data_IF_157112906384
#
_entry.id   IF_157112906384
#
_cell.length_a   1.000
_cell.length_b   1.000
_cell.length_c   1.000
_cell.angle_alpha   90.00
_cell.angle_beta   90.00
_cell.angle_gamma   90.00
#
_symmetry.space_group_name_H-M   'P 1'
#
loop_
_entity.id
_entity.type
_entity.pdbx_description
1 polymer ?
#
# COMPACT_ATOMS: atom_id res chain seq x y z
N UNK A 1 -11.68 2.30 8.44
CA UNK A 1 -11.45 2.00 7.08
C UNK A 1 -10.90 1.22 7.39
N UNK A 2 -11.03 -0.11 6.55
CA UNK A 2 -10.19 -1.72 6.65
C UNK A 2 -9.21 -1.74 5.22
N UNK A 3 -7.68 -1.88 4.77
CA UNK A 3 -7.16 -1.90 3.69
C UNK A 3 -6.36 -3.32 3.77
N UNK A 4 -6.32 -3.95 2.86
CA UNK A 4 -6.29 -5.26 2.28
C UNK A 4 -4.68 -5.54 1.47
N UNK A 5 -3.76 -5.39 1.72
CA UNK A 5 -2.78 -5.42 0.49
C UNK A 5 -2.50 -7.33 0.17
N UNK A 6 -2.71 -7.94 -0.86
CA UNK A 6 -2.47 -8.88 -1.67
C UNK A 6 -1.15 -9.50 -1.73
N UNK A 7 -0.20 -8.59 -1.32
CA UNK A 7 1.31 -9.02 -0.53
C UNK A 7 1.82 -9.74 -1.22
N UNK A 8 1.20 -10.94 -1.97
CA UNK A 8 1.91 -11.96 -2.84
C UNK A 8 1.18 -13.25 -3.72
N UNK A 9 1.39 -13.24 -4.97
CA UNK A 9 1.14 -13.94 -5.56
C UNK A 9 0.10 -15.97 -4.87
N UNK A 10 0.85 -15.74 -3.85
CA UNK A 10 0.56 -17.45 -3.36
C UNK A 10 -0.67 -17.30 -2.31
N UNK A 11 -1.16 -16.09 -2.14
CA UNK A 11 -1.95 -15.42 -0.98
C UNK A 11 -3.67 -15.91 -1.97
N UNK A 12 -3.90 -15.18 -3.06
CA UNK A 12 -4.77 -15.57 -3.75
C UNK A 12 -4.99 -16.97 -4.55
N UNK A 13 -3.63 -17.92 -4.65
CA UNK A 13 -3.63 -18.91 -5.03
C UNK A 13 -4.45 -20.19 -3.91
N UNK A 14 -3.65 -20.08 -2.70
CA UNK A 14 -3.93 -21.37 -1.57
C UNK A 14 -4.68 -20.70 -0.65
N UNK A 15 -5.10 -19.53 -0.56
CA UNK A 15 -5.72 -18.68 0.73
C UNK A 15 -6.81 -17.98 0.27
N UNK A 16 -7.63 -18.33 -0.85
CA UNK A 16 -8.63 -17.92 -1.49
C UNK A 16 -9.70 -17.32 -1.05
N UNK A 17 -10.09 -18.85 0.10
CA UNK A 17 -11.05 -18.75 0.73
C UNK A 17 -10.86 -17.55 2.07
N UNK A 18 -10.50 -17.51 2.17
CA UNK A 18 -9.76 -16.54 3.61
C UNK A 18 -9.71 -15.04 2.77
N UNK A 19 -9.33 -14.99 1.79
CA UNK A 19 -9.88 -13.52 1.39
C UNK A 19 -10.87 -13.48 1.06
N UNK A 20 -11.96 -14.42 0.36
CA UNK A 20 -13.00 -14.18 0.09
C UNK A 20 -13.74 -13.70 1.76
N UNK A 21 -13.70 -14.42 3.18
CA UNK A 21 -14.21 -13.85 4.33
C UNK A 21 -13.68 -12.61 4.63
N UNK A 22 -12.70 -12.07 4.30
CA UNK A 22 -11.97 -10.47 4.43
C UNK A 22 -12.89 -9.60 3.77
N UNK A 23 -12.97 -9.67 2.42
CA UNK A 23 -13.55 -8.82 1.60
C UNK A 23 -14.82 -7.74 1.88
N UNK A 24 -15.52 -9.03 2.47
CA UNK A 24 -16.58 -8.13 2.86
C UNK A 24 -16.34 -6.70 3.61
N UNK A 25 -15.25 -6.58 4.41
CA UNK A 25 -15.01 -5.86 5.27
C UNK A 25 -13.88 -4.64 4.87
N UNK A 26 -13.46 -4.98 3.61
CA UNK A 26 -12.34 -4.29 2.99
C UNK A 26 -13.14 -3.16 2.50
N UNK A 27 -12.29 -1.96 2.53
CA UNK A 27 -12.49 -0.46 2.09
C UNK A 27 -11.80 -0.40 0.91
N UNK A 28 -11.10 -1.09 0.54
CA UNK A 28 -9.18 -0.71 -0.02
C UNK A 28 -8.47 -1.88 -0.19
N UNK A 29 -8.82 -2.39 -1.58
CA UNK A 29 -7.73 -3.67 -1.51
C UNK A 29 -6.48 -3.36 -2.72
N UNK A 30 -5.10 -3.67 -2.44
CA UNK A 30 -4.36 -2.96 -3.25
C UNK A 30 -3.78 -4.24 -3.49
N UNK A 31 -2.60 -4.42 -4.83
CA UNK A 31 -1.96 -5.12 -4.91
C UNK A 31 -0.63 -5.10 -6.42
N UNK A 32 -0.44 -5.86 -6.72
CA UNK A 32 0.15 -5.51 -7.96
C UNK A 32 -0.33 -6.66 -9.40
N UNK A 33 0.19 -6.87 -10.62
CA UNK A 33 -0.06 -7.41 -11.88
C UNK A 33 -0.27 -8.87 -11.12
N UNK A 34 0.72 -9.43 -10.88
CA UNK A 34 1.28 -10.70 -10.51
C UNK A 34 -0.20 -11.63 -9.09
N UNK A 35 -0.38 -10.58 -8.24
CA UNK A 35 -1.10 -11.06 -7.40
C UNK A 35 -2.34 -10.74 -8.18
N UNK A 36 -2.58 -9.92 -8.92
CA UNK A 36 -4.02 -9.97 -9.84
C UNK A 36 -4.66 -10.85 -10.50
N UNK A 37 -3.27 -11.56 -11.40
CA UNK A 37 -3.62 -12.71 -12.38
C UNK A 37 -3.55 -14.04 -11.36
N UNK A 38 -2.86 -14.02 -10.12
CA UNK A 38 -3.49 -14.96 -9.30
C UNK A 38 -4.74 -15.10 -8.40
N UNK A 39 -4.96 -13.72 -8.30
CA UNK A 39 -6.65 -13.90 -7.83
C UNK A 39 -7.49 -14.39 -9.15
N UNK A 40 -7.31 -13.71 -10.66
CA UNK A 40 -8.05 -14.19 -11.56
C UNK A 40 -8.08 -15.47 -11.91
N UNK A 41 -7.19 -16.26 -11.61
CA UNK A 41 -6.88 -18.10 -11.67
C UNK A 41 -7.33 -18.50 -10.66
N UNK A 42 -7.41 -18.28 -9.54
CA UNK A 42 -8.12 -18.53 -8.47
C UNK A 42 -9.89 -18.53 -8.76
N UNK A 43 -10.36 -16.92 -9.01
CA UNK A 43 -11.73 -16.79 -9.10
C UNK A 43 -12.08 -17.59 -10.37
N UNK A 44 -11.03 -17.79 -11.50
CA UNK A 44 -11.41 -18.81 -12.25
C UNK A 44 -11.93 -17.49 -13.69
N UNK A 45 -11.28 -16.51 -13.55
CA UNK A 45 -11.55 -15.62 -14.74
C UNK A 45 -10.84 -16.23 -15.74
N UNK A 46 -11.70 -16.03 -17.34
CA UNK A 46 -10.92 -16.29 -18.28
C UNK A 46 -10.13 -15.66 -18.64
N UNK A 47 -9.89 -14.20 -18.70
CA UNK A 47 -8.77 -13.19 -18.98
C UNK A 47 -8.35 -12.73 -17.67
N UNK A 48 -6.77 -13.13 -17.68
CA UNK A 48 -5.98 -13.07 -16.48
C UNK A 48 -5.05 -11.88 -16.22
N UNK A 49 -4.86 -11.15 -18.07
CA UNK A 49 -4.20 -9.97 -18.04
C UNK A 49 -4.64 -9.06 -18.12
N UNK A 50 -6.09 -8.90 -17.96
CA UNK A 50 -7.34 -8.03 -17.96
C UNK A 50 -7.09 -7.28 -17.03
N UNK A 51 -6.05 -6.49 -16.26
CA UNK A 51 -6.04 -5.79 -15.24
C UNK A 51 -7.30 -5.06 -14.40
N UNK A 52 -8.18 -4.22 -15.68
CA UNK A 52 -9.26 -3.82 -15.64
C UNK A 52 -10.78 -4.64 -14.95
N UNK A 53 -10.79 -5.51 -15.77
CA UNK A 53 -11.68 -6.90 -15.30
C UNK A 53 -11.38 -7.23 -14.53
N UNK A 54 -10.18 -7.84 -13.84
CA UNK A 54 -9.88 -8.43 -12.61
C UNK A 54 -9.97 -7.48 -11.36
N UNK A 55 -9.59 -6.11 -11.36
CA UNK A 55 -9.95 -5.53 -10.46
C UNK A 55 -11.32 -5.11 -10.62
N UNK A 56 -12.52 -4.83 -11.65
CA UNK A 56 -13.54 -4.79 -11.41
C UNK A 56 -14.25 -6.19 -10.39
N UNK A 57 -13.83 -7.08 -10.95
CA UNK A 57 -14.24 -8.13 -10.09
C UNK A 57 -14.17 -8.37 -8.47
N UNK A 58 -12.98 -7.67 -8.25
CA UNK A 58 -12.28 -7.81 -6.77
C UNK A 58 -13.29 -6.55 -6.25
N UNK A 59 -13.46 -4.96 -7.02
CA UNK A 59 -14.18 -4.42 -6.33
C UNK A 59 -15.74 -4.29 -6.19
N UNK A 60 -16.39 -5.45 -6.71
CA UNK A 60 -18.35 -5.81 -6.79
C UNK A 60 -18.32 -7.19 -6.27
N UNK A 61 -17.19 -7.59 -5.30
CA UNK A 61 -17.59 -8.81 -4.22
C UNK A 61 -18.75 -8.16 -3.09
N UNK A 62 -19.33 -8.63 -2.61
CA UNK A 62 -20.01 -8.31 -1.67
C UNK A 62 -19.31 -7.67 -0.09
N UNK A 63 -20.35 -6.72 -0.07
CA UNK A 63 -19.52 -5.68 1.29
C UNK A 63 -20.69 -5.68 2.52
N UNK A 64 -20.12 -5.71 3.57
CA UNK A 64 -20.47 -5.52 5.14
C UNK A 64 -21.15 -4.13 4.97
N UNK A 65 -20.03 -2.95 4.69
CA UNK A 65 -20.85 -1.70 5.07
C UNK A 65 -21.48 -1.15 3.77
N UNK A 66 -22.17 -0.81 2.91
CA UNK A 66 -22.48 -0.68 1.33
C UNK A 66 -22.19 1.36 1.59
N UNK A 67 -22.35 1.82 2.44
CA UNK A 67 -22.03 3.57 2.65
C UNK A 67 -20.41 3.63 2.05
N UNK A 68 -19.90 2.62 2.74
CA UNK A 68 -18.25 3.00 1.85
C UNK A 68 -17.81 1.82 0.55
N UNK A 69 -17.69 3.08 -0.41
CA UNK A 69 -17.60 1.26 -1.92
C UNK A 69 -16.11 0.84 -1.77
N UNK A 70 -16.04 -0.24 -1.85
CA UNK A 70 -14.86 -1.14 -2.58
C UNK A 70 -14.01 0.06 -3.36
N UNK A 71 -12.72 0.48 -2.87
CA UNK A 71 -11.68 0.69 -3.88
C UNK A 71 -10.57 -0.70 -4.22
N UNK A 72 -10.10 -0.33 -5.53
CA UNK A 72 -9.13 -1.68 -6.05
C UNK A 72 -8.17 -0.72 -6.39
N UNK A 73 -6.70 -1.00 -5.96
CA UNK A 73 -5.94 -0.43 -6.84
C UNK A 73 -5.08 -1.28 -7.20
N UNK A 74 -4.28 -1.54 -8.37
CA UNK A 74 -3.38 -2.50 -8.86
C UNK A 74 -2.09 -2.03 -9.30
N UNK A 75 -1.20 -1.92 -9.01
CA UNK A 75 0.18 -1.35 -9.69
C UNK A 75 0.75 -2.63 -10.20
N UNK A 76 1.04 -1.78 -11.48
CA UNK A 76 1.84 -2.65 -12.69
C UNK A 76 3.15 -2.21 -13.00
N UNK A 77 4.02 -1.83 -12.11
CA UNK A 77 5.32 -1.48 -12.09
C UNK A 77 5.56 -0.40 -13.05
N UNK A 78 6.56 -0.41 -14.20
CA UNK A 78 6.36 1.09 -15.09
C UNK A 78 5.49 1.43 -15.42
N UNK A 79 4.58 0.25 -15.70
CA UNK A 79 3.21 0.73 -16.26
C UNK A 79 1.94 1.37 -15.24
N UNK A 80 0.96 2.00 -15.93
CA UNK A 80 0.07 2.41 -15.32
C UNK A 80 -0.57 2.17 -14.02
N UNK A 81 -0.59 2.45 -12.87
CA UNK A 81 -1.83 2.31 -11.96
C UNK A 81 -3.14 2.37 -12.41
N UNK A 82 -4.04 0.76 -12.37
CA UNK A 82 -5.32 0.78 -12.47
C UNK A 82 -6.53 0.68 -10.97
N UNK A 83 -7.18 1.50 -11.01
CA UNK A 83 -7.85 1.83 -9.70
C UNK A 83 -9.49 1.50 -10.58
N UNK A 84 -10.19 0.62 -9.36
CA UNK A 84 -11.53 0.42 -9.78
C UNK A 84 -12.08 0.49 -8.72
N UNK A 85 -13.37 1.46 -8.88
CA UNK A 85 -13.99 1.79 -7.30
C UNK A 85 -15.80 1.08 -7.58
N UNK A 86 -15.98 0.62 -6.48
CA UNK A 86 -17.79 -0.25 -6.78
C UNK A 86 -18.80 0.47 -6.98
N UNK A 87 -18.19 1.74 -6.78
CA UNK A 87 -19.62 2.75 -7.25
C UNK A 87 -19.36 2.83 -8.68
N UNK A 88 -18.68 2.82 -9.88
CA UNK A 88 -18.22 3.23 -10.98
C UNK A 88 -17.65 1.83 -11.60
N UNK A 89 -18.07 0.58 -11.82
CA UNK A 89 -17.04 -0.42 -11.83
C UNK A 89 -16.37 -0.55 -13.37
N UNK A 90 -17.19 -0.39 -13.66
CA UNK A 90 -17.23 0.20 -15.43
C UNK A 90 -16.52 0.79 -16.33
N UNK A 91 -16.05 1.63 -15.11
CA UNK A 91 -15.07 2.93 -15.31
C UNK A 91 -13.91 3.14 -14.69
N UNK A 92 -13.13 2.42 -15.07
CA UNK A 92 -11.25 1.74 -14.36
C UNK A 92 -10.57 3.42 -14.57
N UNK A 93 -10.11 3.86 -13.92
CA UNK A 93 -8.94 5.30 -13.55
C UNK A 93 -7.94 4.73 -14.16
N UNK A 94 -7.00 4.87 -14.78
CA UNK A 94 -5.42 5.26 -14.67
C UNK A 94 -4.65 5.94 -14.49
N UNK A 95 -3.53 5.60 -14.06
CA UNK A 95 -2.38 6.36 -13.40
C UNK A 95 -1.31 6.51 -13.80
N UNK A 96 -0.62 6.96 -14.43
CA UNK A 96 0.74 7.03 -15.31
C UNK A 96 1.71 6.91 -14.31
N UNK A 97 3.08 6.19 -14.27
CA UNK A 97 3.83 6.05 -14.06
C UNK A 97 4.92 6.90 -14.16
N UNK A 98 5.78 7.85 -13.82
CA UNK A 98 7.04 8.35 -14.33
C UNK A 98 8.00 7.04 -14.46
N UNK A 99 8.69 6.87 -15.51
CA UNK A 99 9.91 5.68 -15.63
C UNK A 99 10.77 6.51 -15.40
N UNK A 100 11.64 5.46 -14.57
CA UNK A 100 12.92 5.81 -14.24
C UNK A 100 13.85 4.97 -15.41
N UNK A 101 14.88 5.13 -15.55
CA UNK A 101 16.09 4.59 -15.64
C UNK A 101 16.48 3.46 -15.41
N UNK A 102 17.36 2.17 -16.00
CA UNK A 102 17.82 0.78 -15.53
C UNK A 102 18.96 1.38 -14.86
N UNK A 103 19.34 2.78 -14.93
CA UNK A 103 20.12 2.88 -13.73
C UNK A 103 19.93 3.45 -12.44
N UNK A 104 18.36 3.50 -12.54
CA UNK A 104 18.23 4.35 -11.08
C UNK A 104 17.47 3.35 -10.14
N UNK A 105 17.53 2.35 -11.08
CA UNK A 105 16.78 0.93 -10.31
C UNK A 105 17.81 0.57 -9.35
N UNK A 106 17.71 0.02 -8.47
CA UNK A 106 18.86 -0.42 -7.43
C UNK A 106 18.01 -1.69 -7.04
N UNK A 107 16.73 -1.74 -6.73
CA UNK A 107 16.16 -2.86 -6.25
C UNK A 107 14.77 -2.73 -5.63
N UNK A 108 13.72 -3.26 -6.55
CA UNK A 108 12.37 -3.53 -6.90
C UNK A 108 11.70 -4.32 -5.62
N UNK A 109 12.17 -4.52 -4.32
CA UNK A 109 11.77 -5.49 -3.37
C UNK A 109 11.57 -3.97 -2.66
N UNK A 110 10.58 -4.47 -1.89
CA UNK A 110 9.85 -3.78 -0.90
C UNK A 110 8.58 -2.10 -1.58
N UNK A 111 9.07 -2.29 -2.99
CA UNK A 111 8.17 -0.90 -4.23
C UNK A 111 6.96 -0.97 -3.91
N UNK A 112 6.29 -2.03 -3.76
CA UNK A 112 4.57 -2.22 -3.48
C UNK A 112 4.07 -1.76 -1.96
N UNK A 113 4.94 -2.76 -1.09
CA UNK A 113 4.65 -1.70 0.56
C UNK A 113 4.79 -0.16 0.43
N UNK A 114 5.91 -0.22 -0.18
CA UNK A 114 6.46 1.37 -0.16
C UNK A 114 5.05 1.99 -0.75
N UNK A 115 4.60 1.66 -1.78
CA UNK A 115 3.19 2.48 -2.77
C UNK A 115 2.50 2.44 -1.43
N UNK A 116 2.27 0.93 -1.04
CA UNK A 116 0.43 1.00 0.08
C UNK A 116 0.80 1.93 1.06
N UNK A 117 2.29 2.14 1.72
CA UNK A 117 2.89 3.25 2.84
C UNK A 117 2.35 4.93 2.13
N UNK A 118 2.56 5.25 1.21
CA UNK A 118 2.61 6.26 0.49
C UNK A 118 1.42 6.17 0.54
N UNK A 119 0.29 5.46 -0.26
CA UNK A 119 -1.05 5.60 -0.59
C UNK A 119 -2.01 5.82 0.81
N UNK A 120 -1.39 4.89 1.56
CA UNK A 120 -2.43 5.02 2.76
C UNK A 120 -2.30 5.96 3.68
N UNK A 121 -0.85 6.77 3.83
CA UNK A 121 -0.58 7.88 4.51
C UNK A 121 -0.84 9.37 4.33
N UNK A 122 -1.51 9.13 2.33
CA UNK A 122 -2.00 10.37 2.07
C UNK A 122 -3.52 10.21 2.61
N UNK A 123 -4.61 9.17 2.32
CA UNK A 123 -5.90 9.07 2.93
C UNK A 123 -5.98 9.53 4.28
N UNK A 124 -4.87 9.24 5.31
CA UNK A 124 -4.90 9.19 6.81
C UNK A 124 -4.64 10.67 6.93
N UNK A 125 -4.19 11.41 6.45
CA UNK A 125 -3.45 12.60 5.73
C UNK A 125 -5.09 13.70 5.64
N UNK A 126 -6.00 13.01 5.11
CA UNK A 126 -7.29 13.67 4.65
C UNK A 126 -7.17 14.05 3.00
N UNK A 127 -6.16 13.48 2.40
CA UNK A 127 -6.23 13.57 0.95
C UNK A 127 -7.00 12.63 0.10
N UNK A 128 -7.14 13.37 -1.26
CA UNK A 128 -8.12 12.82 -2.06
C UNK A 128 -7.71 11.36 -2.68
N UNK A 129 -8.12 9.95 -2.68
CA UNK A 129 -7.91 8.81 -3.61
C UNK A 129 -6.72 8.84 -4.57
N UNK A 130 -7.17 10.03 -5.55
CA UNK A 130 -5.97 10.58 -6.61
C UNK A 130 -4.51 10.71 -6.49
N UNK A 131 -4.32 11.58 -4.94
CA UNK A 131 -3.57 12.27 -4.76
C UNK A 131 -2.46 11.31 -4.03
N UNK A 132 -3.99 10.43 -2.74
CA UNK A 132 -3.36 8.97 -2.43
C UNK A 132 -2.31 7.96 -3.31
N UNK A 133 -3.01 7.99 -4.83
CA UNK A 133 -2.12 6.83 -5.76
C UNK A 133 -1.17 7.50 -6.40
N UNK A 134 -0.48 8.81 -6.45
CA UNK A 134 0.31 9.55 -6.74
C UNK A 134 1.41 9.76 -5.59
N UNK A 135 0.82 9.84 -4.19
CA UNK A 135 2.32 9.52 -2.91
C UNK A 135 2.60 7.97 -3.15
N UNK A 136 1.32 7.12 -3.40
CA UNK A 136 1.90 5.84 -3.44
C UNK A 136 2.98 5.89 -4.43
N UNK A 137 3.00 6.55 -5.69
CA UNK A 137 4.22 5.91 -6.98
C UNK A 137 5.32 6.62 -6.69
N UNK A 138 5.37 8.14 -5.58
CA UNK A 138 6.60 9.09 -5.37
C UNK A 138 7.20 8.20 -4.42
N UNK A 139 6.58 7.30 -3.34
CA UNK A 139 7.09 6.51 -2.08
C UNK A 139 7.46 5.06 -2.98
N UNK A 140 7.17 4.39 -4.04
CA UNK A 140 7.26 3.22 -4.59
C UNK A 140 8.81 3.50 -5.48
N UNK A 141 8.68 4.81 -6.25
CA UNK A 141 9.70 5.06 -6.70
C UNK A 141 10.95 5.45 -5.82
N UNK A 142 10.68 6.24 -4.74
CA UNK A 142 11.75 5.87 -4.10
C UNK A 142 12.27 5.05 -3.53
N UNK A 143 11.49 4.20 -3.16
CA UNK A 143 11.85 2.70 -2.61
C UNK A 143 13.18 1.97 -3.61
N UNK A 144 12.79 1.70 -5.05
CA UNK A 144 13.70 1.25 -6.23
C UNK A 144 14.98 1.97 -6.46
N UNK A 145 14.79 3.11 -5.88
CA UNK A 145 16.30 3.95 -6.21
C UNK A 145 17.13 4.14 -5.18
N UNK A 146 16.81 3.29 -4.10
CA UNK A 146 17.53 3.44 -2.53
C UNK A 146 18.19 1.95 -2.46
N UNK A 147 18.95 1.70 -2.36
CA UNK A 147 19.79 0.33 -1.68
C UNK A 147 19.79 0.28 -0.26
N UNK A 148 18.48 -0.87 0.15
CA UNK A 148 18.92 -0.99 1.93
C UNK A 148 18.27 0.20 2.65
N UNK A 149 17.26 0.84 2.56
CA UNK A 149 17.28 1.63 3.54
C UNK A 149 16.26 1.32 4.20
N UNK A 150 16.30 1.38 5.61
CA UNK A 150 15.23 1.04 6.68
C UNK A 150 13.70 1.87 6.32
N UNK A 151 12.53 1.33 6.25
CA UNK A 151 11.31 1.29 6.39
C UNK A 151 10.79 2.65 6.66
N UNK A 152 10.81 2.74 7.95
CA UNK A 152 11.07 3.78 9.15
C UNK A 152 11.47 5.60 8.44
N UNK A 153 12.51 5.43 7.70
CA UNK A 153 12.83 6.37 7.01
C UNK A 153 11.95 6.75 5.56
N UNK A 154 11.88 6.19 4.86
CA UNK A 154 10.65 6.43 4.16
C UNK A 154 9.16 6.92 4.60
N UNK A 155 8.77 6.66 5.59
CA UNK A 155 7.22 6.72 6.50
C UNK A 155 7.77 8.26 7.10
N UNK A 156 8.89 8.94 7.29
CA UNK A 156 9.68 10.02 7.68
C UNK A 156 9.32 11.34 6.53
N UNK A 157 10.40 10.54 5.91
CA UNK A 157 10.38 11.08 4.63
C UNK A 157 8.85 11.69 3.78
N UNK A 158 7.93 10.84 3.99
CA UNK A 158 6.85 11.19 3.44
C UNK A 158 6.44 12.06 3.96
N UNK A 159 5.81 11.87 5.06
CA UNK A 159 4.71 12.75 6.25
C UNK A 159 5.38 14.50 6.41
N UNK A 160 6.92 14.09 6.20
CA UNK A 160 7.18 15.23 5.97
C UNK A 160 6.90 16.40 4.76
N UNK A 161 6.57 15.77 3.54
CA UNK A 161 6.60 16.11 2.57
C UNK A 161 5.03 16.23 2.25
N UNK A 162 4.22 15.85 3.00
CA UNK A 162 2.44 16.01 2.97
C UNK A 162 2.02 17.06 3.30
N UNK A 163 3.00 17.13 5.24
CA UNK A 163 2.66 18.46 5.93
C UNK A 163 3.23 19.44 5.51
N UNK A 164 3.66 19.75 4.22
CA UNK A 164 4.24 20.78 3.25
C UNK A 164 5.68 21.54 3.96
N UNK A 165 6.36 21.10 4.36
CA UNK A 165 6.98 21.01 5.41
C UNK A 165 8.88 20.56 4.42
N UNK A 166 9.37 21.36 4.34
CA UNK A 166 10.47 21.78 3.48
C UNK A 166 11.39 20.56 3.85
N UNK A 167 12.12 19.82 3.01
CA UNK A 167 12.66 18.79 3.67
C UNK A 167 14.23 19.29 4.05
N UNK A 168 14.12 18.46 5.21
CA UNK A 168 15.62 18.71 5.95
C UNK A 168 16.81 17.80 4.79
N UNK A 169 17.44 18.84 4.59
CA UNK A 169 18.81 18.45 3.51
C UNK A 169 19.66 17.61 4.80
N UNK A 170 19.96 16.60 3.69
CA UNK A 170 20.47 15.28 4.33
C UNK A 170 22.04 15.72 4.73
N UNK A 171 22.43 15.73 6.16
CA UNK A 171 23.57 15.98 6.38
C UNK A 171 24.04 14.61 6.62
N UNK A 172 25.27 14.38 5.79
CA UNK A 172 25.88 13.15 6.30
C UNK A 172 26.16 12.65 7.79
N UNK A 173 25.79 11.66 8.29
CA UNK A 173 26.04 11.35 9.82
C UNK A 173 24.62 12.33 11.17
N UNK A 174 24.11 11.04 11.06
CA UNK A 174 22.69 11.12 12.62
C UNK A 174 22.04 12.33 12.29
N UNK A 175 20.91 11.37 11.87
CA UNK A 175 19.46 11.90 12.14
C UNK A 175 19.00 11.86 13.62
N UNK A 176 18.93 13.27 13.78
CA UNK A 176 18.46 13.14 14.97
C UNK A 176 16.34 13.48 14.43
N UNK A 177 16.09 12.42 14.82
CA UNK A 177 14.19 12.58 14.79
C UNK A 177 13.42 13.52 16.05
N UNK A 178 13.40 14.73 16.35
CA UNK A 178 12.30 15.38 16.88
C UNK A 178 11.31 14.61 16.96
N UNK A 179 10.75 13.87 17.98
CA UNK A 179 10.01 13.20 18.15
C UNK A 179 8.57 13.59 18.34
N UNK A 180 8.38 15.40 19.66
CA UNK A 180 7.88 15.92 20.00
C UNK A 180 6.23 16.49 19.41
N UNK A 181 6.30 16.15 18.67
CA UNK A 181 5.24 16.78 17.50
C UNK A 181 3.72 15.87 17.23
N UNK A 182 3.92 14.35 17.22
CA UNK A 182 3.23 13.59 16.75
C UNK A 182 3.11 13.04 17.57
N UNK A 183 1.43 13.28 18.74
CA UNK A 183 0.19 12.72 19.08
C UNK A 183 -0.19 11.77 18.35
N UNK A 184 0.30 10.35 18.90
CA UNK A 184 -0.57 9.16 18.34
C UNK A 184 -1.77 9.07 18.94
N UNK A 185 -2.09 9.79 19.65
CA UNK A 185 -3.67 9.86 20.62
C UNK A 185 -4.76 10.55 19.49
N UNK A 186 -4.54 11.30 18.56
CA UNK A 186 -5.27 11.77 17.77
C UNK A 186 -5.51 11.08 16.36
N UNK A 187 -4.85 10.15 16.00
CA UNK A 187 -5.31 8.95 15.22
C UNK A 187 -6.39 7.99 15.38
N UNK A 188 -6.39 7.62 16.41
CA UNK A 188 -7.00 6.67 17.93
C UNK A 188 -8.28 7.05 17.86
N UNK A 189 -8.57 8.19 17.63
CA UNK A 189 -10.08 9.29 17.69
C UNK A 189 -11.03 9.22 16.26
N UNK A 190 -10.25 8.70 15.48
CA UNK A 190 -10.42 8.84 14.21
C UNK A 190 -11.35 7.80 13.72
N UNK A 191 -11.56 6.40 14.28
CA UNK A 191 -11.81 5.15 14.09
C UNK A 191 -11.10 4.58 13.10
N UNK A 192 -9.65 4.75 12.47
CA UNK A 192 -9.06 4.38 11.22
C UNK A 192 -8.26 2.75 11.58
N UNK A 193 -8.51 1.57 11.89
CA UNK A 193 -8.11 0.84 12.13
C UNK A 193 -7.21 0.21 10.47
N UNK A 194 -5.88 0.76 10.03
CA UNK A 194 -5.38 0.27 8.98
C UNK A 194 -4.37 -0.98 9.24
N UNK A 195 -5.06 -2.34 9.18
CA UNK A 195 -3.75 -3.66 8.75
C UNK A 195 -3.46 -3.85 8.00
N UNK A 196 -2.31 -3.26 7.92
CA UNK A 196 -1.40 -4.14 6.31
C UNK A 196 -0.75 -5.87 6.87
N UNK A 197 -1.31 -6.45 6.02
CA UNK A 197 -0.68 -7.81 5.96
C UNK A 197 0.17 -7.70 5.16
N UNK A 198 1.90 -7.45 5.60
CA UNK A 198 2.92 -7.40 4.54
C UNK A 198 3.01 -9.09 4.58
N UNK A 199 3.08 -9.47 3.56
CA UNK A 199 4.35 -10.64 4.38
C UNK A 199 5.90 -10.33 4.04
N UNK A 200 5.89 -10.78 4.82
CA UNK A 200 7.99 -10.77 5.43
C UNK A 200 8.51 -11.67 4.42
N UNK A 201 8.76 -11.00 3.18
CA UNK A 201 9.80 -12.13 2.38
C UNK A 201 11.30 -11.88 3.20
N UNK A 202 11.48 -13.34 3.94
CA UNK A 202 13.23 -13.61 4.52
C UNK A 202 14.10 -12.91 4.78
N UNK A 203 14.12 -11.78 4.75
CA UNK A 203 15.74 -10.79 4.85
C UNK A 203 16.11 -11.86 5.84
N UNK A 204 16.91 -12.21 5.63
CA UNK A 204 18.57 -12.58 7.00
C UNK A 204 18.61 -11.00 7.64
N UNK A 205 17.83 -10.52 8.65
CA UNK A 205 18.42 -9.89 9.86
C UNK A 205 18.69 -10.54 10.39
N UNK A 206 20.18 -9.79 11.59
CA UNK A 206 21.02 -10.53 12.53
C UNK A 206 20.28 -9.98 13.81
N UNK A 207 19.95 -10.78 14.64
CA UNK A 207 19.17 -10.58 15.59
C UNK A 207 19.39 -9.94 17.02
N UNK A 208 19.12 -8.39 16.76
CA UNK A 208 19.42 -7.55 17.85
C UNK A 208 18.35 -6.22 17.39
N UNK A 209 17.36 -6.16 18.21
CA UNK A 209 16.46 -5.30 18.83
C UNK A 209 15.29 -5.94 19.46
N UNK A 210 15.51 -5.89 21.01
CA UNK A 210 14.39 -6.10 21.50
C UNK A 210 13.47 -4.82 21.82
N UNK A 211 12.17 -5.01 21.29
CA UNK A 211 11.03 -4.39 21.59
C UNK A 211 10.26 -4.20 23.16
N UNK A 212 10.66 -3.04 23.74
CA UNK A 212 9.82 -3.40 24.95
C UNK A 212 8.36 -4.14 24.75
N UNK A 213 7.69 -4.59 25.50
CA UNK A 213 6.09 -5.40 25.66
C UNK A 213 5.39 -4.40 25.87
N UNK A 214 4.56 -4.20 25.15
CA UNK A 214 3.12 -2.85 25.59
C UNK A 214 2.22 -3.50 26.46
N UNK A 215 2.18 -3.78 27.93
CA UNK A 215 1.66 -4.11 28.51
C UNK A 215 0.07 -3.20 28.40
N UNK A 216 -0.98 -4.25 27.58
CA UNK A 216 -1.84 -3.70 28.11
C UNK A 216 -2.62 -3.10 29.03
N UNK A 217 -2.69 -2.59 29.96
CA UNK A 217 -3.86 -3.01 31.07
C UNK A 217 -5.01 -2.44 31.02
N UNK A 218 -6.11 -3.60 31.39
CA UNK A 218 -7.60 -2.94 31.19
C UNK A 218 -8.13 -1.46 31.52
#
# INVERSE_FOLDING_TARGET
MFALNLSAPFIPQFFKVQLEQVFPYCDFVIGNESEAAAWASAAGLQDKDDIPAIAKSIATLPKSNPSRPRIVVITQGSKSTVLVSATNPDKPTTFPVDPLTDEQIADTNGAGDAFAGGFLGALVAGKSVDTAVLAGHIMGAMCVQLVRMPMSFYFTVFLNRIAGRTAVPMAQGGCVVDTQELNPLSALNSGLWVVVVTSYSTCNYPPALSFPQLEVTK
#
